data_IF_300023500666
#
_entry.id   IF_300023500666
#
_cell.length_a   1.000
_cell.length_b   1.000
_cell.length_c   1.000
_cell.angle_alpha   90.00
_cell.angle_beta   90.00
_cell.angle_gamma   90.00
#
_symmetry.space_group_name_H-M   'P 1'
#
loop_
_entity.id
_entity.type
_entity.pdbx_description
1 polymer ?
#
# COMPACT_ATOMS: atom_id res chain seq x y z
N UNK A 1 74.47 40.19 35.13
CA UNK A 1 75.16 39.50 34.42
C UNK A 1 74.24 38.28 34.31
N UNK A 2 74.52 37.58 33.12
CA UNK A 2 73.46 36.43 32.85
C UNK A 2 72.29 36.65 32.79
N UNK A 3 71.57 36.03 31.83
CA UNK A 3 70.00 36.08 31.16
C UNK A 3 70.14 34.94 31.21
N UNK A 4 68.32 34.36 31.88
CA UNK A 4 68.15 32.98 31.51
C UNK A 4 66.42 33.13 30.48
N UNK A 5 66.62 32.91 29.26
CA UNK A 5 65.47 32.96 28.63
C UNK A 5 64.21 32.04 28.81
N UNK A 6 63.07 32.42 29.27
CA UNK A 6 62.13 31.45 29.52
C UNK A 6 61.65 30.74 27.68
N UNK A 7 61.45 29.34 27.80
CA UNK A 7 60.87 29.21 26.73
C UNK A 7 59.89 28.60 26.60
N UNK A 8 58.62 29.23 26.41
CA UNK A 8 57.19 28.57 26.63
C UNK A 8 56.94 27.94 25.53
N UNK A 9 56.79 26.79 25.86
CA UNK A 9 56.41 25.67 25.12
C UNK A 9 54.88 25.59 24.85
N UNK A 10 54.19 25.77 23.37
CA UNK A 10 53.36 25.97 23.07
C UNK A 10 52.45 24.42 22.94
N UNK A 11 51.74 23.74 24.23
CA UNK A 11 51.03 22.64 23.71
C UNK A 11 50.10 22.57 23.00
N UNK A 12 50.06 22.25 21.81
CA UNK A 12 49.19 22.30 20.42
C UNK A 12 48.59 20.94 21.15
N UNK A 13 47.20 21.18 21.56
CA UNK A 13 46.26 20.08 21.45
C UNK A 13 45.68 19.66 20.41
N UNK A 14 45.86 19.11 19.06
CA UNK A 14 45.28 18.57 18.27
C UNK A 14 44.09 17.69 18.56
N UNK A 15 42.93 18.56 18.88
CA UNK A 15 41.65 17.60 18.63
C UNK A 15 41.69 16.70 17.67
N UNK A 16 41.61 15.57 17.71
CA UNK A 16 41.11 14.92 16.27
C UNK A 16 39.58 14.94 16.90
N UNK A 17 38.81 15.36 15.81
CA UNK A 17 37.97 15.17 15.69
C UNK A 17 37.44 13.80 14.45
N UNK A 18 36.99 12.72 15.34
CA UNK A 18 36.85 10.99 14.93
C UNK A 18 35.72 11.80 14.14
N UNK A 19 35.35 12.06 13.00
CA UNK A 19 34.56 11.66 12.04
C UNK A 19 34.01 10.37 11.79
N UNK A 20 33.03 9.50 12.91
CA UNK A 20 32.56 8.40 12.86
C UNK A 20 31.71 8.71 11.32
N UNK A 21 32.49 8.93 10.24
CA UNK A 21 31.19 8.21 8.78
C UNK A 21 30.58 7.07 9.18
N UNK A 22 29.38 6.99 9.83
CA UNK A 22 28.33 5.56 9.65
C UNK A 22 28.63 5.62 8.18
N UNK A 23 29.24 4.16 7.92
CA UNK A 23 29.56 3.28 6.72
C UNK A 23 27.65 3.07 7.21
N UNK A 24 27.15 3.16 5.68
CA UNK A 24 25.48 3.52 5.47
C UNK A 24 25.60 1.69 5.12
N UNK A 25 25.26 1.05 5.88
CA UNK A 25 24.71 -0.33 5.85
C UNK A 25 23.55 -1.01 4.53
N UNK A 26 24.32 -1.10 3.54
CA UNK A 26 23.05 -1.45 2.40
C UNK A 26 23.20 -2.84 2.08
N UNK A 27 21.57 -3.50 1.66
CA UNK A 27 21.63 -5.27 1.72
C UNK A 27 21.10 -4.85 -0.18
N UNK A 28 21.15 -6.31 -0.73
CA UNK A 28 20.85 -6.23 -2.18
C UNK A 28 20.19 -7.93 -2.06
N UNK A 29 19.13 -7.94 -2.75
CA UNK A 29 18.58 -9.69 -2.88
C UNK A 29 18.53 -9.33 -4.46
N UNK A 30 18.34 -10.44 -5.07
CA UNK A 30 17.42 -10.90 -6.83
C UNK A 30 16.17 -11.60 -6.40
N UNK A 31 15.35 -11.88 -7.20
CA UNK A 31 14.18 -12.58 -7.18
C UNK A 31 14.97 -13.81 -7.90
N UNK A 32 14.33 -14.92 -7.45
CA UNK A 32 14.63 -16.05 -8.58
C UNK A 32 15.33 -16.39 -9.46
N UNK A 33 14.87 -15.91 -10.56
CA UNK A 33 15.61 -15.44 -11.97
C UNK A 33 16.63 -14.32 -12.16
N UNK A 34 17.05 -13.66 -11.61
CA UNK A 34 17.83 -12.83 -11.53
C UNK A 34 17.58 -11.70 -12.10
N UNK A 35 16.28 -11.63 -12.38
CA UNK A 35 16.07 -10.25 -13.13
C UNK A 35 15.48 -9.00 -12.62
N UNK A 36 15.04 -9.21 -11.03
CA UNK A 36 14.17 -8.30 -10.16
C UNK A 36 15.55 -8.06 -9.06
N UNK A 37 16.07 -7.12 -9.02
CA UNK A 37 16.84 -6.60 -7.85
C UNK A 37 16.27 -5.59 -7.36
N UNK A 38 16.57 -5.91 -5.72
CA UNK A 38 15.91 -4.73 -4.44
C UNK A 38 17.06 -4.41 -3.72
N UNK A 39 17.83 -3.24 -3.89
CA UNK A 39 19.00 -2.49 -2.79
C UNK A 39 17.92 -1.86 -1.71
N UNK A 40 18.43 -2.04 -0.28
CA UNK A 40 18.01 -1.37 0.64
C UNK A 40 19.14 -1.14 1.67
N UNK A 41 18.79 0.59 1.95
CA UNK A 41 19.79 0.91 2.47
C UNK A 41 19.11 1.68 3.97
N UNK A 42 20.19 2.04 5.09
CA UNK A 42 19.53 2.80 6.35
C UNK A 42 20.29 4.16 5.71
N UNK A 43 19.87 5.55 5.48
CA UNK A 43 20.63 6.80 5.55
C UNK A 43 21.21 7.15 6.56
N UNK A 44 22.07 8.37 6.22
CA UNK A 44 22.61 9.25 7.22
C UNK A 44 21.89 9.77 8.60
N UNK A 45 20.54 10.11 8.18
CA UNK A 45 19.55 10.37 8.72
C UNK A 45 18.31 9.53 9.93
N UNK A 46 18.95 8.20 9.46
CA UNK A 46 18.24 6.99 9.87
C UNK A 46 17.42 6.59 9.09
N UNK A 47 16.96 7.32 8.11
CA UNK A 47 15.49 6.86 7.38
C UNK A 47 15.72 5.45 6.73
N UNK A 48 15.25 4.15 6.74
CA UNK A 48 14.45 3.07 5.40
C UNK A 48 14.64 3.91 4.03
N UNK A 49 15.41 3.18 3.20
CA UNK A 49 15.44 3.39 1.76
C UNK A 49 15.72 2.48 0.85
N UNK A 50 14.84 1.94 -0.39
CA UNK A 50 14.72 1.27 -0.62
C UNK A 50 15.08 1.62 -2.39
N UNK A 51 15.31 0.30 -3.23
CA UNK A 51 15.08 0.78 -4.93
C UNK A 51 14.96 0.09 -5.61
N UNK A 52 14.21 -0.64 -6.76
CA UNK A 52 14.07 -1.93 -7.58
C UNK A 52 14.25 -1.41 -9.22
N UNK A 53 15.21 -2.58 -9.60
CA UNK A 53 15.65 -2.53 -10.47
C UNK A 53 15.02 -3.79 -11.44
N UNK A 54 14.65 -3.77 -12.84
CA UNK A 54 14.00 -5.19 -13.42
C UNK A 54 14.69 -5.05 -14.72
N UNK A 55 15.71 -6.46 -15.15
CA UNK A 55 16.32 -6.61 -16.23
C UNK A 55 17.53 -5.62 -16.59
N UNK A 56 17.88 -4.75 -15.35
CA UNK A 56 19.14 -3.73 -15.22
C UNK A 56 18.37 -2.35 -15.16
N UNK A 57 16.99 -2.18 -15.57
CA UNK A 57 16.56 -0.95 -15.67
C UNK A 57 15.95 -0.54 -14.76
N UNK A 58 16.25 0.67 -14.27
CA UNK A 58 15.70 1.33 -12.86
C UNK A 58 14.20 0.88 -12.99
N UNK A 59 13.00 0.95 -11.62
CA UNK A 59 12.32 0.51 -11.57
C UNK A 59 11.20 1.85 -10.69
N UNK A 60 11.62 1.91 -9.51
CA UNK A 60 11.62 2.49 -8.66
C UNK A 60 13.24 3.55 -8.24
N UNK A 61 12.92 4.22 -8.02
CA UNK A 61 14.17 4.81 -7.49
C UNK A 61 13.92 4.93 -6.14
N UNK A 62 15.71 5.87 -5.13
CA UNK A 62 15.16 5.61 -4.18
C UNK A 62 14.25 6.38 -3.64
N UNK A 63 13.60 5.28 -2.76
CA UNK A 63 11.99 5.95 -1.87
C UNK A 63 12.25 5.24 -0.16
N UNK A 64 11.86 6.11 0.27
CA UNK A 64 11.39 6.26 2.09
C UNK A 64 10.65 5.39 2.25
N UNK A 65 10.53 4.82 3.63
CA UNK A 65 9.77 3.91 4.12
C UNK A 65 9.54 4.57 5.81
N UNK A 66 8.45 4.03 6.19
CA UNK A 66 8.21 5.24 7.71
C UNK A 66 6.59 5.16 7.94
N UNK A 67 6.42 5.18 9.47
CA UNK A 67 5.12 5.38 9.89
C UNK A 67 5.17 7.04 10.75
N UNK A 68 4.18 7.37 10.63
CA UNK A 68 3.55 7.98 11.43
C UNK A 68 2.95 7.92 12.29
N UNK A 69 2.71 8.14 13.82
CA UNK A 69 2.08 7.54 15.13
C UNK A 69 1.65 8.63 15.82
N UNK A 70 0.19 8.36 16.36
CA UNK A 70 -0.47 9.14 16.81
C UNK A 70 0.30 9.70 18.65
N UNK A 71 0.41 10.50 18.93
CA UNK A 71 1.16 10.46 20.04
C UNK A 71 1.96 9.55 20.70
N UNK A 72 2.87 9.10 19.85
CA UNK A 72 3.91 8.44 19.49
C UNK A 72 4.99 8.89 19.08
N UNK A 73 6.03 8.76 19.05
CA UNK A 73 7.52 8.89 18.34
C UNK A 73 7.15 8.25 17.22
N UNK A 74 7.67 8.65 16.21
CA UNK A 74 7.49 8.58 14.53
C UNK A 74 8.59 7.31 14.26
N UNK A 75 7.87 6.28 13.46
CA UNK A 75 8.90 4.88 13.04
C UNK A 75 9.56 5.67 11.57
N UNK A 76 10.26 7.03 11.45
CA UNK A 76 10.11 7.32 10.08
C UNK A 76 11.65 7.19 9.72
N UNK A 77 12.61 7.33 11.13
CA UNK A 77 14.19 7.64 11.04
C UNK A 77 14.59 7.81 12.60
N UNK A 78 15.87 7.80 12.63
CA UNK A 78 16.73 7.56 13.44
C UNK A 78 16.69 5.51 13.83
N UNK A 79 16.63 5.31 12.72
CA UNK A 79 17.23 3.64 13.11
C UNK A 79 18.12 3.50 12.44
N UNK A 80 18.98 2.23 12.72
CA UNK A 80 19.68 1.73 12.55
C UNK A 80 19.84 0.20 12.16
N UNK A 81 20.50 -0.39 11.39
CA UNK A 81 20.61 -2.07 10.96
C UNK A 81 21.01 -3.07 11.77
N UNK A 82 20.00 -3.28 12.55
CA UNK A 82 20.46 -4.44 13.70
C UNK A 82 20.70 -5.59 12.77
N UNK A 83 20.06 -6.40 11.97
CA UNK A 83 20.48 -7.64 11.31
C UNK A 83 19.24 -7.62 9.94
N UNK A 84 20.31 -8.24 9.28
CA UNK A 84 19.82 -8.42 7.49
C UNK A 84 19.58 -9.70 7.32
N UNK A 85 18.35 -10.62 7.32
CA UNK A 85 18.18 -11.83 6.81
C UNK A 85 17.18 -12.29 5.52
N UNK A 86 18.41 -13.48 4.49
CA UNK A 86 18.06 -13.84 3.32
C UNK A 86 17.50 -14.98 3.43
N UNK A 87 16.53 -15.82 2.39
CA UNK A 87 15.89 -16.82 2.74
C UNK A 87 15.34 -17.44 1.14
N UNK A 88 15.42 -18.08 1.10
CA UNK A 88 13.88 -18.52 -0.43
C UNK A 88 13.67 -19.68 0.10
N UNK A 89 12.05 -19.52 -0.49
CA UNK A 89 10.98 -20.32 -0.78
C UNK A 89 10.18 -20.83 -1.74
N UNK A 90 10.24 -22.03 -1.95
CA UNK A 90 9.29 -22.31 -3.21
C UNK A 90 8.46 -23.66 -2.73
N UNK A 91 7.18 -23.17 -3.25
CA UNK A 91 5.89 -24.53 -3.10
C UNK A 91 5.06 -24.17 -3.72
N UNK A 92 4.16 -25.13 -4.11
CA UNK A 92 2.90 -25.27 -5.26
C UNK A 92 2.03 -25.56 -4.13
N UNK A 93 0.57 -24.57 -4.12
CA UNK A 93 -0.03 -24.82 -3.77
C UNK A 93 -1.87 -25.12 -4.29
N UNK A 94 -2.79 -25.52 -3.73
CA UNK A 94 -4.06 -25.57 -4.51
C UNK A 94 -4.70 -24.11 -4.10
N UNK A 95 -5.59 -23.48 -5.11
CA UNK A 95 -6.30 -22.47 -4.27
C UNK A 95 -7.64 -23.70 -4.05
N UNK A 96 -8.76 -22.93 -2.78
CA UNK A 96 -10.15 -23.30 -3.01
C UNK A 96 -10.78 -23.29 -4.03
N UNK A 97 -10.59 -22.86 -4.93
CA UNK A 97 -11.58 -22.54 -6.39
C UNK A 97 -10.75 -21.41 -6.90
N UNK A 98 -10.55 -21.11 -8.55
CA UNK A 98 -10.17 -20.03 -9.33
C UNK A 98 -9.84 -20.87 -10.46
N UNK A 99 -9.08 -19.78 -11.06
CA UNK A 99 -8.69 -20.01 -13.10
C UNK A 99 -7.62 -21.33 -12.68
N UNK A 100 -7.16 -21.27 -11.48
CA UNK A 100 -5.44 -21.92 -11.54
C UNK A 100 -5.85 -23.76 -10.49
N UNK A 101 -6.02 -24.52 -10.83
CA UNK A 101 -5.95 -25.47 -10.06
C UNK A 101 -4.59 -26.22 -9.29
N UNK A 102 -3.16 -25.20 -9.25
CA UNK A 102 -2.50 -25.12 -8.66
C UNK A 102 -1.38 -23.76 -8.92
N UNK A 103 -1.08 -23.20 -8.12
CA UNK A 103 -0.03 -21.62 -8.12
C UNK A 103 1.36 -21.76 -7.60
N UNK A 104 2.23 -21.71 -8.39
CA UNK A 104 3.50 -21.75 -7.67
C UNK A 104 3.94 -20.33 -6.73
N UNK A 105 4.56 -20.32 -5.20
CA UNK A 105 5.23 -19.35 -4.62
C UNK A 105 6.23 -19.95 -4.55
N UNK A 106 6.92 -18.93 -5.51
CA UNK A 106 8.38 -19.19 -5.15
C UNK A 106 9.27 -17.66 -5.16
N UNK A 107 9.60 -17.29 -4.02
CA UNK A 107 10.27 -15.78 -3.99
C UNK A 107 11.40 -15.77 -3.47
N UNK A 108 12.51 -15.00 -3.12
CA UNK A 108 13.67 -14.89 -2.59
C UNK A 108 13.19 -13.58 -1.23
N UNK A 109 13.77 -14.00 -0.02
CA UNK A 109 13.11 -13.45 0.86
C UNK A 109 14.62 -12.41 1.44
N UNK A 110 14.12 -10.85 1.91
CA UNK A 110 15.14 -10.60 2.60
C UNK A 110 14.17 -9.83 3.96
N UNK A 111 14.89 -10.18 5.14
CA UNK A 111 14.33 -9.46 6.66
C UNK A 111 15.08 -8.46 7.02
N UNK A 112 14.66 -7.50 7.33
CA UNK A 112 15.71 -6.28 7.77
C UNK A 112 15.12 -5.99 8.98
N UNK A 113 16.11 -6.12 10.36
CA UNK A 113 15.50 -5.61 11.39
C UNK A 113 16.41 -4.54 11.57
N UNK A 114 15.54 -3.19 11.98
CA UNK A 114 15.84 -1.89 12.40
C UNK A 114 15.31 -1.44 13.74
N UNK A 115 16.42 -1.14 14.62
CA UNK A 115 16.41 -0.72 15.69
C UNK A 115 16.44 0.65 15.81
N UNK A 116 15.45 1.52 16.52
CA UNK A 116 15.48 2.50 16.69
C UNK A 116 15.79 3.00 18.31
N UNK A 117 17.35 3.47 18.75
CA UNK A 117 17.58 3.06 20.13
C UNK A 117 17.21 4.34 20.53
N UNK A 118 16.89 5.53 20.15
CA UNK A 118 16.31 6.80 21.28
C UNK A 118 14.97 6.35 21.94
N UNK A 119 14.21 4.98 21.47
CA UNK A 119 13.09 4.86 21.43
C UNK A 119 13.02 3.45 22.22
N UNK A 120 14.25 2.58 22.15
CA UNK A 120 14.29 1.43 22.48
C UNK A 120 13.44 0.44 22.13
N UNK A 121 13.04 0.81 20.59
CA UNK A 121 12.28 0.15 19.89
C UNK A 121 12.70 -0.84 18.70
N UNK A 122 12.00 -2.05 17.89
CA UNK A 122 12.11 -2.01 16.64
C UNK A 122 11.66 -2.96 15.90
N UNK A 123 11.79 -2.60 14.58
CA UNK A 123 10.71 -3.11 13.52
C UNK A 123 11.34 -4.03 12.75
N UNK A 124 10.72 -4.68 11.47
CA UNK A 124 11.04 -5.26 10.47
C UNK A 124 10.40 -4.76 9.52
N UNK A 125 11.20 -4.90 8.17
CA UNK A 125 10.99 -4.51 7.01
C UNK A 125 11.01 -6.05 6.61
N UNK A 126 10.02 -6.50 5.59
CA UNK A 126 10.22 -8.00 4.80
C UNK A 126 9.98 -7.50 3.44
N UNK A 127 11.11 -8.14 2.89
CA UNK A 127 10.68 -8.19 0.97
C UNK A 127 10.91 -9.49 1.01
N UNK A 128 10.13 -9.70 -0.02
CA UNK A 128 9.73 -10.70 -1.15
C UNK A 128 10.04 -10.64 -2.13
N UNK A 129 11.14 -10.99 -3.52
CA UNK A 129 11.20 -10.91 -4.86
C UNK A 129 10.71 -12.04 -5.16
N UNK A 130 9.57 -11.68 -6.12
CA UNK A 130 8.93 -13.03 -7.16
C UNK A 130 9.98 -12.55 -8.51
N UNK A 131 9.69 -13.15 -9.58
CA UNK A 131 9.83 -13.45 -10.99
C UNK A 131 9.51 -11.98 -11.62
N UNK A 132 8.14 -11.42 -11.25
CA UNK A 132 7.46 -10.64 -11.82
C UNK A 132 7.17 -9.08 -11.10
N UNK A 133 7.45 -9.30 -9.70
CA UNK A 133 7.56 -7.96 -8.94
C UNK A 133 8.10 -8.25 -7.00
N UNK A 134 8.02 -7.41 -6.99
CA UNK A 134 8.26 -7.30 -5.29
C UNK A 134 7.22 -7.21 -4.32
N UNK A 135 6.68 -7.83 -3.15
CA UNK A 135 6.47 -7.91 -1.98
C UNK A 135 6.98 -7.21 -1.03
N UNK A 136 6.43 -6.04 -0.17
CA UNK A 136 7.33 -5.90 1.05
C UNK A 136 6.33 -5.09 2.00
N UNK A 137 6.15 -5.52 3.64
CA UNK A 137 5.87 -5.24 4.57
C UNK A 137 6.28 -4.38 5.85
N UNK A 138 5.32 -4.00 6.74
CA UNK A 138 6.06 -3.53 7.89
C UNK A 138 5.60 -4.99 8.95
N UNK A 139 6.65 -5.18 9.82
CA UNK A 139 6.55 -6.18 11.25
C UNK A 139 6.97 -5.43 12.38
N UNK A 140 5.94 -5.73 13.27
CA UNK A 140 6.29 -5.15 14.78
C UNK A 140 6.25 -6.44 15.48
N UNK A 141 7.38 -6.97 15.88
CA UNK A 141 7.83 -8.09 17.44
C UNK A 141 6.93 -7.53 18.05
N UNK A 142 7.01 -8.40 19.15
CA UNK A 142 6.54 -8.47 20.49
C UNK A 142 7.33 -7.28 21.18
N UNK A 143 6.80 -6.29 21.79
CA UNK A 143 8.40 -5.61 22.45
C UNK A 143 7.55 -4.55 23.45
N UNK A 144 8.36 -4.50 24.55
CA UNK A 144 7.43 -3.28 25.56
C UNK A 144 7.40 -1.48 24.78
N UNK A 145 8.33 -0.96 24.19
CA UNK A 145 8.22 0.03 24.22
C UNK A 145 7.15 0.28 22.78
N UNK A 146 6.65 -0.51 22.13
CA UNK A 146 5.63 -0.70 20.91
C UNK A 146 4.86 -1.37 21.27
N UNK A 147 4.13 -1.88 22.38
CA UNK A 147 2.75 -2.64 22.75
C UNK A 147 1.42 -2.41 21.86
N UNK A 148 1.02 -1.51 22.12
CA UNK A 148 0.22 -0.53 21.34
C UNK A 148 -0.41 1.07 20.86
N UNK A 149 -0.18 0.96 19.54
CA UNK A 149 0.05 2.45 18.97
C UNK A 149 -1.42 2.54 17.60
N UNK A 150 -1.09 3.61 17.04
CA UNK A 150 -1.97 4.21 16.33
C UNK A 150 -1.19 4.83 15.69
N UNK A 151 -1.68 4.32 14.37
CA UNK A 151 -1.15 5.14 12.71
C UNK A 151 -1.70 5.70 12.72
N UNK A 152 -1.23 7.52 12.17
CA UNK A 152 -1.81 8.29 11.64
C UNK A 152 -1.77 8.49 9.72
N UNK A 153 0.03 8.01 9.64
CA UNK A 153 -0.19 7.90 8.30
C UNK A 153 0.53 6.60 8.01
N UNK A 154 1.01 6.56 6.81
CA UNK A 154 2.21 5.66 6.28
C UNK A 154 3.09 6.67 5.01
N UNK A 155 4.33 6.66 5.72
CA UNK A 155 5.13 7.39 4.09
C UNK A 155 5.95 6.39 3.34
N UNK A 156 4.95 5.57 3.15
CA UNK A 156 5.87 4.16 2.14
C UNK A 156 5.83 5.07 0.53
N UNK A 157 7.04 5.39 -0.01
CA UNK A 157 7.10 5.57 -1.00
C UNK A 157 7.12 5.50 -2.36
N UNK A 158 7.06 5.78 -3.56
CA UNK A 158 7.32 5.07 -4.70
C UNK A 158 8.13 6.53 -5.25
N UNK A 159 9.12 6.41 -5.69
CA UNK A 159 10.10 7.54 -6.21
C UNK A 159 9.24 6.78 -7.92
N UNK A 160 9.15 7.44 -8.91
CA UNK A 160 9.03 6.78 -10.24
C UNK A 160 10.33 7.26 -10.93
N UNK A 161 10.76 6.53 -12.00
CA UNK A 161 12.12 6.98 -12.90
C UNK A 161 11.53 8.00 -13.86
N UNK A 162 10.03 8.11 -14.15
CA UNK A 162 10.06 9.37 -15.21
C UNK A 162 8.60 9.69 -15.39
N UNK A 163 8.16 10.84 -15.90
CA UNK A 163 6.86 11.07 -16.42
C UNK A 163 6.17 9.93 -16.91
N UNK A 164 5.83 8.97 -16.57
CA UNK A 164 5.04 7.38 -17.01
C UNK A 164 3.89 7.84 -17.95
N UNK A 165 3.26 7.05 -18.33
CA UNK A 165 1.81 7.03 -18.84
C UNK A 165 1.16 6.17 -17.94
N UNK A 166 0.01 6.60 -17.03
CA UNK A 166 -0.81 6.15 -16.23
C UNK A 166 -2.30 6.06 -16.58
N UNK A 167 -2.86 4.95 -16.39
CA UNK A 167 -3.95 4.68 -16.23
C UNK A 167 -4.78 4.25 -14.46
N UNK A 168 -5.12 5.53 -14.49
CA UNK A 168 -5.95 5.64 -12.92
C UNK A 168 -7.16 6.29 -12.89
N UNK A 169 -7.56 6.77 -11.54
CA UNK A 169 -9.12 6.80 -11.19
C UNK A 169 -8.96 7.47 -10.17
N UNK A 170 -9.47 8.57 -9.75
CA UNK A 170 -9.71 9.61 -8.49
C UNK A 170 -9.13 8.69 -7.44
N UNK A 171 -8.44 9.50 -6.00
CA UNK A 171 -8.65 8.92 -5.42
C UNK A 171 -10.29 9.22 -4.41
N UNK A 172 -10.52 8.48 -4.19
CA UNK A 172 -11.79 8.55 -3.10
C UNK A 172 -12.17 7.48 -2.21
N UNK A 173 -12.30 7.76 -0.93
CA UNK A 173 -12.22 7.20 0.08
C UNK A 173 -14.04 6.14 0.07
N UNK A 174 -14.90 6.30 -0.79
CA UNK A 174 -16.05 6.02 -0.64
C UNK A 174 -16.52 5.17 -2.00
N UNK A 175 -15.90 4.81 -3.17
CA UNK A 175 -15.99 4.59 -4.14
C UNK A 175 -14.78 4.69 -5.18
N UNK A 176 -14.94 3.25 -5.87
CA UNK A 176 -13.78 2.84 -7.14
C UNK A 176 -14.40 2.57 -8.56
N UNK A 177 -15.32 3.66 -8.67
CA UNK A 177 -16.60 3.30 -10.19
C UNK A 177 -16.31 4.35 -11.20
N UNK A 178 -15.33 5.52 -10.90
CA UNK A 178 -14.80 6.16 -12.02
C UNK A 178 -14.19 5.63 -13.28
N UNK A 179 -14.80 6.20 -14.14
CA UNK A 179 -13.65 6.02 -15.34
C UNK A 179 -12.34 6.45 -15.45
N UNK A 180 -11.73 5.16 -15.82
CA UNK A 180 -10.09 5.26 -16.12
C UNK A 180 -9.84 6.55 -16.94
N UNK A 181 -8.77 7.20 -16.34
CA UNK A 181 -8.39 8.05 -16.76
C UNK A 181 -6.85 7.88 -17.39
N UNK A 182 -6.52 8.41 -18.76
CA UNK A 182 -5.11 7.96 -19.33
C UNK A 182 -4.41 9.20 -19.42
N UNK A 183 -2.98 9.57 -18.66
CA UNK A 183 -2.73 10.58 -19.05
C UNK A 183 -0.89 10.30 -18.50
N UNK A 184 -0.23 11.16 -18.64
CA UNK A 184 0.76 11.41 -17.50
C UNK A 184 0.81 11.81 -16.14
N UNK A 185 1.61 11.81 -15.80
CA UNK A 185 1.61 11.76 -14.23
C UNK A 185 1.52 13.28 -13.94
N UNK A 186 2.64 14.13 -14.46
CA UNK A 186 2.19 15.48 -14.68
C UNK A 186 1.16 15.92 -14.93
N UNK A 187 0.02 15.39 -15.47
CA UNK A 187 -1.25 15.48 -16.33
C UNK A 187 -2.53 15.62 -14.77
N UNK A 188 -2.00 14.83 -13.95
CA UNK A 188 -3.43 13.97 -13.19
C UNK A 188 -3.58 15.52 -12.64
N UNK A 189 -3.38 16.43 -11.69
CA UNK A 189 -3.72 17.31 -11.08
C UNK A 189 -4.64 18.23 -12.02
N UNK A 190 -4.00 18.42 -13.65
CA UNK A 190 -4.89 19.35 -14.57
C UNK A 190 -6.26 18.18 -14.92
N UNK A 191 -6.07 16.99 -14.96
CA UNK A 191 -7.15 16.17 -15.36
C UNK A 191 -8.45 15.99 -14.56
N UNK A 192 -7.83 16.05 -12.95
CA UNK A 192 -8.60 15.44 -11.69
C UNK A 192 -9.59 15.36 -11.83
N UNK A 193 -10.35 17.39 -12.24
CA UNK A 193 -11.63 17.55 -12.10
C UNK A 193 -12.76 17.00 -12.58
N UNK A 194 -12.29 16.71 -14.04
CA UNK A 194 -13.06 16.05 -15.18
C UNK A 194 -13.04 14.43 -14.94
N UNK A 195 -12.18 14.11 -14.56
CA UNK A 195 -12.09 12.65 -14.04
C UNK A 195 -13.18 12.09 -13.02
N UNK A 196 -13.37 13.13 -12.17
CA UNK A 196 -14.27 13.01 -11.25
C UNK A 196 -15.99 13.23 -11.59
N UNK A 197 -16.24 12.12 -12.21
CA UNK A 197 -17.74 11.96 -12.78
C UNK A 197 -18.44 11.71 -11.65
N UNK A 198 -20.17 12.14 -11.92
CA UNK A 198 -21.17 11.45 -10.82
C UNK A 198 -22.03 10.43 -10.41
N UNK A 199 -20.92 9.85 -10.84
CA UNK A 199 -21.04 7.99 -10.32
C UNK A 199 -21.42 7.98 -9.22
N UNK A 200 -20.76 8.53 -8.19
CA UNK A 200 -20.91 8.18 -6.73
C UNK A 200 -20.71 9.49 -5.69
N UNK A 201 -19.76 9.01 -4.53
CA UNK A 201 -19.93 10.28 -3.73
C UNK A 201 -18.98 11.43 -3.79
N UNK A 202 -17.94 11.49 -4.94
CA UNK A 202 -16.84 12.18 -5.03
C UNK A 202 -16.34 13.35 -4.17
N UNK A 203 -15.94 12.20 -3.28
CA UNK A 203 -14.94 12.55 -2.06
C UNK A 203 -13.70 12.53 -2.32
N UNK A 204 -13.22 13.23 -3.15
CA UNK A 204 -11.80 12.74 -3.52
C UNK A 204 -11.05 13.51 -2.24
N UNK A 205 -9.78 12.77 -2.14
CA UNK A 205 -8.99 13.34 -1.16
C UNK A 205 -7.62 14.32 -1.36
N UNK A 206 -7.76 14.30 -2.39
CA UNK A 206 -6.25 15.21 -2.99
C UNK A 206 -6.19 15.94 -4.67
N UNK A 207 -6.13 16.74 -5.19
CA UNK A 207 -5.47 17.43 -6.77
C UNK A 207 -4.76 15.95 -7.20
N UNK A 208 -4.33 15.62 -6.55
CA UNK A 208 -3.17 14.26 -7.21
C UNK A 208 -2.95 12.88 -6.90
N UNK A 209 -4.03 12.62 -5.72
CA UNK A 209 -4.44 11.27 -5.56
C UNK A 209 -4.89 10.32 -6.26
N UNK A 210 -4.78 9.40 -6.01
CA UNK A 210 -5.11 8.27 -7.55
C UNK A 210 -5.05 6.50 -6.40
N UNK A 211 -6.15 5.96 -7.18
CA UNK A 211 -6.40 4.92 -6.31
C UNK A 211 -5.67 3.42 -6.73
N UNK A 212 -5.42 2.79 -5.93
CA UNK A 212 -4.35 1.24 -6.28
C UNK A 212 -6.19 0.58 -6.99
N UNK A 213 -5.29 -0.47 -7.90
CA UNK A 213 -4.07 -0.95 -8.46
C UNK A 213 -4.02 0.25 -9.08
N UNK A 214 -2.95 0.88 -9.46
CA UNK A 214 -2.43 2.08 -10.14
C UNK A 214 -1.45 1.05 -11.13
N UNK A 215 -1.36 0.95 -12.56
CA UNK A 215 -1.01 0.67 -13.69
C UNK A 215 -0.19 2.26 -14.29
N UNK A 216 1.01 1.77 -14.54
CA UNK A 216 2.18 2.96 -15.17
C UNK A 216 2.63 1.76 -16.54
N UNK A 217 2.78 2.78 -17.65
CA UNK A 217 3.38 2.15 -18.89
C UNK A 217 4.82 3.64 -18.87
N UNK A 218 5.84 3.06 -18.83
CA UNK A 218 7.47 3.72 -19.19
C UNK A 218 7.50 4.02 -20.71
N UNK A 219 8.28 4.84 -21.38
CA UNK A 219 8.61 5.81 -22.39
C UNK A 219 9.41 4.34 -23.04
N UNK A 220 10.40 3.63 -22.54
CA UNK A 220 10.90 2.30 -22.15
C UNK A 220 10.71 1.13 -22.44
N UNK A 221 8.63 0.92 -22.18
CA UNK A 221 8.62 -0.28 -22.35
C UNK A 221 8.20 -0.94 -21.27
N UNK A 222 8.33 -0.58 -20.05
CA UNK A 222 8.04 -1.34 -18.73
C UNK A 222 6.74 -0.94 -18.64
N UNK A 223 5.61 -1.92 -18.11
CA UNK A 223 4.85 -1.86 -17.51
C UNK A 223 5.33 -2.16 -15.62
N UNK A 224 4.29 -1.25 -14.77
CA UNK A 224 4.32 -1.31 -13.66
C UNK A 224 2.85 -1.37 -12.77
N UNK A 225 2.52 -2.10 -11.87
CA UNK A 225 1.53 -1.83 -10.83
C UNK A 225 2.00 -1.81 -9.78
N UNK A 226 1.57 -0.62 -8.82
CA UNK A 226 1.18 -0.19 -7.83
C UNK A 226 -0.16 -0.69 -7.08
N UNK A 227 0.23 -1.52 -5.68
CA UNK A 227 -0.87 -2.37 -5.23
C UNK A 227 -0.83 -2.38 -4.04
N UNK A 228 -1.85 -3.31 -3.24
CA UNK A 228 -1.52 -3.74 -1.92
C UNK A 228 -2.00 -5.16 -1.77
N UNK A 229 -1.88 -6.11 -1.01
CA UNK A 229 -1.91 -7.22 -0.49
C UNK A 229 -2.05 -8.27 1.05
N UNK A 230 -3.30 -8.77 1.19
CA UNK A 230 -3.81 -9.29 2.21
C UNK A 230 -3.46 -7.80 3.02
N UNK A 231 -4.68 -7.44 3.19
CA UNK A 231 -5.47 -6.30 3.68
C UNK A 231 -6.65 -6.42 4.66
N UNK A 232 -5.83 -6.79 5.53
CA UNK A 232 -6.50 -7.64 7.05
C UNK A 232 -6.30 -6.74 8.57
N UNK A 233 -7.53 -6.12 8.93
CA UNK A 233 -6.82 -5.44 10.07
C UNK A 233 -6.21 -3.71 10.16
N UNK A 234 -6.23 -3.56 9.32
CA UNK A 234 -5.38 -2.52 8.66
C UNK A 234 -5.72 -1.22 7.42
N UNK A 235 -5.97 -0.07 7.46
CA UNK A 235 -6.47 0.58 6.51
C UNK A 235 -6.01 0.64 4.55
N UNK A 236 -7.16 1.03 3.90
CA UNK A 236 -6.82 0.26 2.10
C UNK A 236 -5.81 1.56 1.93
N UNK A 237 -5.02 1.39 1.15
CA UNK A 237 -4.12 2.38 0.42
C UNK A 237 -4.48 3.12 -0.46
N UNK A 238 -4.36 3.87 -0.88
CA UNK A 238 -4.34 5.06 -2.08
C UNK A 238 -3.64 5.61 -2.42
N UNK A 239 -2.81 6.17 -3.10
CA UNK A 239 -1.56 6.92 -3.72
C UNK A 239 -1.85 8.29 -3.54
N UNK A 240 -0.93 9.39 -3.45
CA UNK A 240 -0.99 10.77 -3.54
C UNK A 240 0.02 11.03 -4.43
N UNK A 241 0.20 11.98 -5.22
CA UNK A 241 1.20 11.83 -5.97
C UNK A 241 2.06 13.52 -5.86
N UNK A 242 3.36 13.28 -5.59
CA UNK A 242 4.15 15.02 -5.80
C UNK A 242 4.34 15.05 -6.95
N UNK A 243 3.94 15.32 -7.95
CA UNK A 243 3.65 15.90 -9.16
C UNK A 243 4.63 16.81 -9.84
N UNK A 244 5.54 17.18 -9.08
CA UNK A 244 7.32 17.95 -9.16
C UNK A 244 8.37 17.11 -8.88
N UNK A 245 8.05 16.01 -8.00
CA UNK A 245 8.80 15.03 -7.49
C UNK A 245 9.31 13.71 -8.34
N UNK A 246 7.55 13.19 -9.14
CA UNK A 246 7.22 12.53 -9.39
C UNK A 246 7.64 10.91 -8.53
N UNK A 247 6.85 11.19 -7.29
CA UNK A 247 6.88 10.46 -6.35
C UNK A 247 5.59 10.30 -5.60
N UNK A 248 5.12 9.14 -5.69
CA UNK A 248 3.81 8.87 -4.83
C UNK A 248 4.15 8.19 -3.60
N UNK A 249 3.36 9.05 -2.42
CA UNK A 249 3.50 7.78 -1.20
C UNK A 249 2.37 7.49 -1.11
N UNK A 250 1.72 6.46 -0.59
CA UNK A 250 0.44 5.97 0.65
C UNK A 250 0.23 7.19 1.15
N UNK A 251 -1.34 6.81 0.54
CA UNK A 251 -2.51 7.29 1.21
C UNK A 251 -3.49 6.88 2.07
N UNK A 252 -3.62 6.82 3.42
CA UNK A 252 -4.45 5.40 3.89
C UNK A 252 -5.71 6.25 4.29
N UNK A 253 -6.25 5.38 3.90
CA UNK A 253 -8.32 5.43 4.35
C UNK A 253 -8.16 6.09 5.49
N UNK A 254 -8.88 6.74 6.13
CA UNK A 254 -9.04 7.02 7.93
C UNK A 254 -10.55 6.60 8.09
N UNK A 255 -10.32 6.44 9.42
CA UNK A 255 -11.77 6.34 10.43
C UNK A 255 -12.34 7.47 10.67
N UNK A 256 -13.42 7.42 11.22
CA UNK A 256 -14.20 8.89 11.98
C UNK A 256 -13.50 9.66 12.69
N UNK A 257 -12.18 9.08 13.31
CA UNK A 257 -11.60 10.32 14.00
C UNK A 257 -10.15 10.72 13.38
N UNK A 258 -9.98 10.15 11.94
CA UNK A 258 -8.74 10.58 11.07
C UNK A 258 -7.55 9.47 11.37
N UNK A 259 -7.63 8.33 11.69
CA UNK A 259 -6.86 7.23 12.41
C UNK A 259 -6.85 6.44 11.29
N UNK A 260 -5.64 5.96 11.38
CA UNK A 260 -5.40 5.12 9.93
C UNK A 260 -4.95 3.53 10.25
N UNK A 261 -4.90 2.96 11.62
CA UNK A 261 -4.67 2.05 12.49
C UNK A 261 -4.32 1.86 13.37
N UNK A 262 -5.17 0.55 14.48
CA UNK A 262 -5.41 0.41 15.54
C UNK A 262 -3.94 -0.62 15.96
N UNK A 263 -2.89 -0.88 15.82
CA UNK A 263 -2.12 -1.77 16.08
C UNK A 263 -1.57 -2.15 17.67
N UNK A 264 -1.68 -3.80 17.80
CA UNK A 264 -1.26 -4.44 18.88
C UNK A 264 -0.07 -5.13 18.53
N UNK A 265 1.31 -5.06 19.14
CA UNK A 265 2.17 -6.42 19.10
C UNK A 265 2.24 -7.82 19.77
N UNK A 266 2.37 -8.60 18.86
CA UNK A 266 2.74 -8.51 17.51
C UNK A 266 2.34 -8.68 16.46
N UNK A 267 2.23 -8.05 15.44
CA UNK A 267 1.49 -7.41 14.32
C UNK A 267 2.32 -7.11 13.26
N UNK A 268 1.53 -6.80 12.13
CA UNK A 268 2.37 -6.55 10.54
C UNK A 268 1.06 -5.75 9.81
N UNK A 269 1.87 -4.59 8.79
CA UNK A 269 0.76 -4.21 7.91
C UNK A 269 0.53 -5.30 7.15
N UNK A 270 -0.33 -5.05 6.09
CA UNK A 270 -0.65 -5.93 4.46
C UNK A 270 0.78 -5.19 3.71
N UNK A 271 0.61 -6.03 2.46
CA UNK A 271 1.89 -6.15 1.79
C UNK A 271 1.55 -4.93 1.17
N UNK A 272 2.78 -4.11 0.94
CA UNK A 272 3.00 -3.06 -0.46
C UNK A 272 3.52 -3.65 -2.12
N UNK A 273 2.49 -3.70 -3.05
CA UNK A 273 3.09 -4.59 -3.91
C UNK A 273 3.79 -3.92 -5.48
N UNK A 274 5.14 -3.97 -5.86
CA UNK A 274 5.29 -3.51 -7.23
C UNK A 274 5.51 -4.72 -7.94
N UNK A 275 4.51 -5.40 -9.48
CA UNK A 275 4.95 -5.66 -10.01
C UNK A 275 4.63 -5.24 -11.59
N UNK A 276 6.09 -5.92 -12.27
CA UNK A 276 6.76 -4.95 -13.49
C UNK A 276 7.04 -6.25 -14.23
N UNK A 277 6.93 -5.90 -15.61
CA UNK A 277 7.24 -6.50 -16.66
C UNK A 277 7.21 -5.77 -18.19
N UNK A 278 8.21 -6.61 -19.14
CA UNK A 278 8.23 -5.97 -20.21
C UNK A 278 6.86 -6.09 -21.49
N UNK A 279 5.93 -6.83 -20.80
CA UNK A 279 5.37 -7.37 -20.94
C UNK A 279 3.96 -6.89 -20.36
N UNK A 280 2.56 -6.66 -21.00
CA UNK A 280 1.52 -6.76 -20.63
C UNK A 280 0.39 -7.24 -19.74
N UNK A 281 0.66 -8.44 -20.23
CA UNK A 281 -0.13 -9.57 -20.08
C UNK A 281 0.38 -10.30 -19.03
N UNK A 282 2.03 -10.17 -18.65
CA UNK A 282 2.08 -10.72 -17.10
C UNK A 282 1.64 -9.90 -15.55
N UNK A 283 1.27 -8.56 -16.49
CA UNK A 283 0.89 -7.63 -15.00
C UNK A 283 -0.93 -8.64 -14.50
N UNK A 284 -1.45 -9.04 -15.72
CA UNK A 284 -2.36 -9.81 -15.59
C UNK A 284 -2.55 -11.26 -14.74
N UNK A 285 -1.33 -11.76 -15.32
CA UNK A 285 -0.39 -13.01 -15.00
C UNK A 285 -0.28 -13.40 -14.09
N UNK A 286 -0.07 -12.51 -13.12
CA UNK A 286 0.78 -12.04 -11.92
C UNK A 286 0.26 -12.76 -11.09
N UNK A 287 0.48 -13.56 -10.08
CA UNK A 287 -0.14 -14.81 -8.80
C UNK A 287 0.37 -13.51 -7.29
N UNK A 288 1.52 -13.13 -7.31
CA UNK A 288 2.00 -11.89 -5.86
C UNK A 288 1.03 -11.89 -5.20
N UNK A 289 -0.19 -11.20 -5.33
CA UNK A 289 -1.59 -11.08 -4.80
C UNK A 289 -2.06 -11.93 -3.98
N UNK A 290 -2.13 -13.26 -4.69
CA UNK A 290 -2.83 -14.44 -4.31
C UNK A 290 -1.38 -15.05 -3.28
N UNK A 291 -0.21 -15.11 -3.90
CA UNK A 291 0.72 -15.60 -2.97
C UNK A 291 1.44 -14.87 -1.73
N UNK A 292 1.06 -13.67 -1.52
CA UNK A 292 1.50 -12.61 -0.43
C UNK A 292 0.19 -12.91 0.53
N UNK A 293 -1.07 -13.34 0.16
CA UNK A 293 -2.10 -13.86 1.49
C UNK A 293 -1.86 -15.18 2.07
N UNK A 294 -2.39 -14.84 3.29
CA UNK A 294 -2.41 -16.31 4.17
C UNK A 294 -2.92 -17.64 3.73
N UNK A 295 -2.12 -18.67 4.11
CA UNK A 295 -3.00 -19.87 3.61
C UNK A 295 -4.57 -19.87 4.01
N UNK A 296 -5.60 -20.14 3.31
CA UNK A 296 -6.80 -20.65 3.53
C UNK A 296 -7.15 -21.78 4.90
N UNK A 297 -7.73 -21.22 6.25
CA UNK A 297 -8.00 -21.35 7.47
C UNK A 297 -9.15 -22.36 7.79
N UNK A 298 -10.29 -22.30 6.60
CA UNK A 298 -11.37 -23.56 6.86
C UNK A 298 -10.94 -24.73 6.44
N UNK A 299 -11.20 -25.16 7.49
CA UNK A 299 -10.99 -26.57 7.42
C UNK A 299 -11.39 -28.30 6.53
N UNK A 300 -12.59 -27.25 6.10
CA UNK A 300 -13.65 -27.81 5.06
C UNK A 300 -14.15 -26.59 4.56
N UNK A 301 -14.17 -26.95 2.90
CA UNK A 301 -13.96 -25.93 2.16
C UNK A 301 -15.16 -26.64 0.55
N UNK A 302 -15.74 -27.95 1.19
CA UNK A 302 -16.44 -28.17 0.49
C UNK A 302 -17.69 -27.36 -0.26
N UNK A 303 -18.27 -26.95 0.58
CA UNK A 303 -19.41 -26.55 0.30
C UNK A 303 -19.18 -25.18 -0.42
N UNK A 304 -17.93 -24.59 -0.57
CA UNK A 304 -17.85 -23.64 -1.93
C UNK A 304 -17.53 -23.50 -2.84
N UNK A 305 -18.96 -23.64 -3.60
CA UNK A 305 -19.10 -23.50 -5.01
C UNK A 305 -19.05 -22.27 -6.01
N UNK A 306 -18.73 -21.61 -7.02
CA UNK A 306 -19.08 -21.06 -7.86
C UNK A 306 -20.50 -21.18 -8.32
N UNK A 307 -20.98 -19.71 -8.43
CA UNK A 307 -22.24 -19.33 -8.74
C UNK A 307 -22.58 -18.23 -9.59
N UNK A 308 -23.53 -19.14 -10.55
CA UNK A 308 -24.36 -17.28 -11.02
C UNK A 308 -25.18 -16.89 -10.43
N UNK A 309 -25.49 -15.22 -10.27
CA UNK A 309 -26.79 -14.93 -9.69
C UNK A 309 -27.55 -14.10 -9.99
N UNK A 310 -28.66 -13.72 -9.97
CA UNK A 310 -29.43 -13.03 -10.57
C UNK A 310 -29.51 -11.65 -9.45
N UNK A 311 -29.01 -10.53 -9.90
CA UNK A 311 -28.91 -8.52 -8.82
C UNK A 311 -30.45 -7.87 -9.00
N UNK A 312 -31.20 -7.78 -7.80
CA UNK A 312 -31.63 -6.59 -8.21
C UNK A 312 -31.15 -5.35 -8.19
N UNK A 313 -30.02 -5.14 -8.25
CA UNK A 313 -29.11 -3.68 -8.10
C UNK A 313 -29.36 -3.08 -9.38
N UNK A 314 -29.52 -3.86 -10.58
CA UNK A 314 -29.90 -4.01 -11.99
C UNK A 314 -30.71 -2.84 -12.28
N UNK A 315 -31.99 -3.16 -11.16
CA UNK A 315 -33.42 -2.20 -10.92
C UNK A 315 -32.94 -0.78 -11.15
N UNK A 316 -32.33 -0.36 -10.10
CA UNK A 316 -31.86 0.85 -9.88
C UNK A 316 -30.59 1.71 -11.11
N UNK A 317 -29.80 0.76 -11.47
CA UNK A 317 -29.04 0.90 -12.52
C UNK A 317 -29.87 1.55 -13.72
N UNK A 318 -30.72 0.36 -14.42
CA UNK A 318 -31.57 0.77 -15.18
C UNK A 318 -32.78 1.73 -14.86
N UNK A 319 -32.76 2.24 -14.19
CA UNK A 319 -33.97 3.37 -13.66
C UNK A 319 -35.34 2.59 -13.63
N UNK A 320 -35.19 1.35 -13.28
CA UNK A 320 -36.60 1.22 -13.10
C UNK A 320 -37.44 0.92 -11.59
N UNK A 321 -36.38 1.50 -10.95
CA UNK A 321 -36.58 1.93 -9.07
C UNK A 321 -35.64 2.58 -8.16
N UNK A 322 -35.65 2.58 -7.34
CA UNK A 322 -34.66 3.04 -6.32
C UNK A 322 -34.43 2.34 -5.21
N UNK A 323 -33.45 2.58 -4.63
CA UNK A 323 -32.93 1.94 -3.16
C UNK A 323 -33.52 2.79 -2.27
N UNK A 324 -34.15 3.67 -2.24
CA UNK A 324 -34.83 4.36 -1.55
C UNK A 324 -36.19 4.30 -0.82
N UNK A 325 -36.68 3.98 0.20
CA UNK A 325 -38.10 3.11 0.55
C UNK A 325 -38.87 4.72 0.76
N UNK A 326 -38.38 5.66 1.04
CA UNK A 326 -39.13 7.29 1.35
C UNK A 326 -38.50 8.22 0.53
N UNK A 327 -39.47 9.29 0.03
CA UNK A 327 -39.26 10.41 -0.35
C UNK A 327 -38.95 11.86 0.37
N UNK A 328 -39.70 11.42 2.06
CA UNK A 328 -39.75 12.07 3.17
C UNK A 328 -37.90 12.57 3.83
N UNK A 329 -37.42 11.68 3.72
CA UNK A 329 -35.67 11.89 3.97
C UNK A 329 -34.74 11.50 3.30
N UNK A 330 -33.67 12.47 2.61
CA UNK A 330 -32.55 12.06 1.37
C UNK A 330 -31.60 11.26 2.12
N UNK A 331 -31.12 11.46 3.60
CA UNK A 331 -30.40 9.76 3.94
C UNK A 331 -30.95 10.49 5.43
N UNK A 332 -30.30 8.71 5.83
CA UNK A 332 -30.60 7.95 7.03
C UNK A 332 -29.85 8.67 8.72
N UNK A 333 -30.01 9.27 9.26
CA UNK A 333 -29.12 9.74 10.77
C UNK A 333 -29.04 9.37 11.82
N UNK A 334 -28.74 7.62 12.07
CA UNK A 334 -28.91 6.84 12.92
C UNK A 334 -29.25 7.63 14.38
N UNK A 335 -30.31 6.79 15.03
CA UNK A 335 -30.46 7.87 16.23
C UNK A 335 -31.67 9.21 16.25
N UNK A 336 -31.34 9.64 14.79
CA UNK A 336 -32.19 10.97 14.90
C UNK A 336 -33.73 10.68 13.38
N UNK A 337 -33.38 10.06 12.60
CA UNK A 337 -34.08 9.54 11.57
C UNK A 337 -35.77 9.16 12.46
N UNK A 338 -36.81 9.93 12.51
CA UNK A 338 -37.99 8.76 12.92
C UNK A 338 -38.42 8.45 12.09
N UNK A 339 -38.54 7.15 11.35
CA UNK A 339 -39.03 6.24 10.56
C UNK A 339 -40.63 6.24 10.32
N UNK A 340 -41.03 6.24 11.88
CA UNK A 340 -42.61 6.45 11.87
C UNK A 340 -43.69 7.35 11.32
N UNK A 341 -42.90 8.44 10.53
CA UNK A 341 -43.18 9.67 10.06
C UNK A 341 -43.25 9.65 8.58
N UNK A 342 -42.00 8.67 8.28
CA UNK A 342 -41.97 8.30 6.54
C UNK A 342 -42.66 7.64 6.12
N UNK A 343 -43.08 8.08 4.92
CA UNK A 343 -44.77 7.17 3.96
C UNK A 343 -43.30 5.97 2.53
N UNK A 344 -43.61 4.68 2.52
CA UNK A 344 -42.98 4.64 1.15
C UNK A 344 -42.86 5.36 0.16
N UNK A 345 -42.25 5.54 -0.64
CA UNK A 345 -42.47 6.12 -2.32
C UNK A 345 -43.16 4.76 -3.29
N UNK A 346 -42.80 3.68 -3.07
CA UNK A 346 -43.40 2.78 -3.96
C UNK A 346 -42.81 2.82 -4.74
N UNK A 347 -41.51 2.99 -4.79
CA UNK A 347 -40.01 2.59 -5.96
C UNK A 347 -39.05 1.70 -5.35
N UNK A 348 -38.94 1.77 -4.50
CA UNK A 348 -38.25 0.85 -3.52
C UNK A 348 -38.19 -0.97 -4.38
N UNK A 349 -36.58 -0.82 -4.76
CA UNK A 349 -36.86 -2.49 -5.92
C UNK A 349 -36.95 -2.98 -4.82
N UNK A 350 -36.10 -3.36 -3.70
CA UNK A 350 -36.20 -4.98 -2.28
C UNK A 350 -37.30 -4.84 -2.07
N UNK A 351 -38.61 -4.90 -2.42
CA UNK A 351 -39.94 -5.53 -2.18
C UNK A 351 -39.79 -6.44 -2.90
N UNK A 352 -41.21 -7.23 -1.60
CA UNK A 352 -41.11 -8.90 -1.60
C UNK A 352 -41.84 -9.52 -3.43
N UNK A 353 -42.69 -8.73 -4.02
CA UNK A 353 -42.97 -9.20 -5.57
C UNK A 353 -42.02 -8.82 -6.22
N UNK A 354 -40.69 -7.70 -6.24
CA UNK A 354 -39.87 -7.88 -7.22
C UNK A 354 -38.65 -8.88 -6.66
N UNK A 355 -38.53 -9.02 -5.27
CA UNK A 355 -37.65 -10.24 -5.04
C UNK A 355 -37.89 -11.84 -5.76
N UNK A 356 -39.62 -11.80 -5.38
CA UNK A 356 -39.98 -13.24 -5.84
C UNK A 356 -39.34 -13.07 -7.52
N UNK A 357 -39.26 -12.03 -7.81
CA UNK A 357 -39.61 -11.93 -9.80
C UNK A 357 -38.33 -12.75 -10.24
N UNK A 358 -37.14 -11.82 -9.33
CA UNK A 358 -35.76 -12.30 -9.55
C UNK A 358 -35.40 -13.60 -9.33
N UNK A 359 -35.63 -14.29 -8.40
CA UNK A 359 -35.85 -15.61 -8.02
C UNK A 359 -36.16 -16.55 -9.01
N UNK A 360 -37.71 -16.23 -9.56
CA UNK A 360 -38.46 -17.22 -10.15
C UNK A 360 -37.78 -17.04 -11.53
N UNK A 361 -36.60 -16.03 -11.79
CA UNK A 361 -35.64 -15.76 -13.13
C UNK A 361 -34.48 -16.31 -12.88
N UNK A 362 -34.04 -16.52 -11.68
CA UNK A 362 -32.74 -17.53 -11.42
C UNK A 362 -32.71 -18.57 -11.25
N UNK A 363 -33.93 -19.04 -10.91
CA UNK A 363 -34.31 -20.53 -10.99
C UNK A 363 -34.46 -21.16 -12.40
#
# INVERSE_FOLDING_TARGET
>A
MRNIKAICTKLVCFLLVLLVSGVAMAESITAPNGQLQLNFSVNAQGEPVYELSYKGKPVINPSKLGLELKNDPDLMNGFTMADAKTSTFDETWKPVWGEESQIRNHYNELAVTLDQPANERSIVIRFRLFNDGLGFRYEFPQQKNLNYFVIKEEHTQFAMTGDHTAYWIPGDYDTQEYDYTISRLTEIRGLMKDAVTPNSSQTVFSPTGVQTALLMKTDDGLYINLHEAALVDYSCMSLNLDDKNLVFESWLTPDANGDKGYMQTPCHSPWRTVIVSDDARDILASRITLNLNEPCKLADTSWIHPVKYAGIWWDMITNKGTWAYTDDVYSVKLGQTDYSKTKPNGKHSANTDNVKRYIAFAA
#
